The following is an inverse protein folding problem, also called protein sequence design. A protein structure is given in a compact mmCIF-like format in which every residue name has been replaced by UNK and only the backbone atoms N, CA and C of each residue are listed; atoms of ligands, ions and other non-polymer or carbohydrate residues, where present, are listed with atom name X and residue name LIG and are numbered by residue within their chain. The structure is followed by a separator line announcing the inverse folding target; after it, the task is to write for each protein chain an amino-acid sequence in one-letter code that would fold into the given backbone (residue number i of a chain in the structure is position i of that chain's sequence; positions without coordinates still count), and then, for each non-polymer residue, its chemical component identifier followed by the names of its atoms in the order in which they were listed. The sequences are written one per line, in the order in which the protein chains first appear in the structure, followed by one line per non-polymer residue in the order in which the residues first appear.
data_IF_437008412892
#
_entry.id   IF_437008412892
#
_cell.length_a   1.000
_cell.length_b   1.000
_cell.length_c   1.000
_cell.angle_alpha   90.00
_cell.angle_beta   90.00
_cell.angle_gamma   90.00
#
_symmetry.space_group_name_H-M   'P 1'
#
loop_
_entity.id
_entity.type
_entity.pdbx_description
1 polymer ?
#
# COMPACT_ATOMS: atom_id res chain seq x y z
N UNK A 1 -0.80 5.34 -25.61
CA UNK A 1 -1.45 4.60 -25.65
C UNK A 1 -2.86 4.71 -26.01
N UNK A 2 -3.51 4.08 -26.92
CA UNK A 2 -5.23 4.02 -27.21
C UNK A 2 -5.38 3.12 -25.70
N UNK A 3 -6.26 3.84 -24.98
CA UNK A 3 -6.90 3.12 -23.83
C UNK A 3 -8.35 2.42 -23.96
N UNK A 4 -8.16 1.03 -23.83
CA UNK A 4 -9.46 0.12 -24.28
C UNK A 4 -11.25 0.89 -23.90
N UNK A 5 -12.21 0.97 -25.04
CA UNK A 5 -13.28 1.26 -24.88
C UNK A 5 -14.09 -0.01 -24.13
N UNK A 6 -15.32 0.60 -23.39
CA UNK A 6 -15.74 -0.60 -22.84
C UNK A 6 -15.53 -1.47 -21.89
N UNK A 7 -14.61 -1.99 -21.80
CA UNK A 7 -13.71 -2.66 -20.63
C UNK A 7 -12.54 -2.24 -20.27
N UNK A 8 -12.63 -2.56 -18.94
CA UNK A 8 -11.39 -1.99 -18.35
C UNK A 8 -11.15 -2.71 -16.88
N UNK A 9 -10.04 -3.19 -16.24
CA UNK A 9 -9.97 -3.66 -14.64
C UNK A 9 -9.29 -3.14 -14.36
N UNK A 10 -9.68 -2.36 -13.16
CA UNK A 10 -8.95 -1.77 -11.56
C UNK A 10 -7.84 -2.54 -11.72
N UNK A 11 -6.35 -1.73 -11.13
CA UNK A 11 -5.18 -2.55 -11.09
C UNK A 11 -5.57 -2.99 -9.77
N UNK A 12 -6.13 -2.76 -8.93
CA UNK A 12 -6.52 -3.45 -7.32
C UNK A 12 -7.55 -2.83 -6.98
N UNK A 13 -8.06 -2.85 -6.08
CA UNK A 13 -9.33 -2.83 -5.11
C UNK A 13 -10.19 -3.87 -5.02
N UNK A 14 -11.49 -3.82 -4.32
CA UNK A 14 -12.68 -5.18 -4.03
C UNK A 14 -14.20 -4.22 -4.18
N UNK A 15 -14.68 -5.13 -4.42
CA UNK A 15 -15.98 -4.74 -5.01
C UNK A 15 -16.83 -4.02 -3.45
N UNK A 16 -17.37 -2.69 -3.60
CA UNK A 16 -18.16 -1.87 -2.69
C UNK A 16 -19.62 -2.29 -3.02
N UNK A 17 -20.53 -3.65 -2.49
CA UNK A 17 -21.93 -3.44 -2.69
C UNK A 17 -22.42 -2.12 -2.28
N UNK A 18 -23.33 -1.15 -3.27
CA UNK A 18 -23.94 0.05 -3.71
C UNK A 18 -24.90 -0.23 -2.42
N UNK A 19 -25.42 -1.46 -2.59
CA UNK A 19 -26.50 -1.38 -1.13
C UNK A 19 -26.19 -1.28 -0.15
N UNK A 20 -24.87 -0.94 0.34
CA UNK A 20 -24.55 -0.90 1.47
C UNK A 20 -24.03 0.84 2.27
N UNK A 21 -24.27 1.56 0.91
CA UNK A 21 -24.54 3.23 0.85
C UNK A 21 -24.94 3.42 1.72
N UNK A 22 -26.49 2.53 0.95
CA UNK A 22 -27.58 3.61 1.51
C UNK A 22 -28.27 3.39 2.76
N UNK A 23 -27.63 2.29 3.65
CA UNK A 23 -28.18 2.00 4.96
C UNK A 23 -27.40 2.52 6.31
N UNK A 24 -26.56 3.12 6.19
CA UNK A 24 -25.88 4.04 6.99
C UNK A 24 -25.63 5.58 7.00
N UNK A 25 -26.18 6.71 5.95
CA UNK A 25 -26.09 7.52 5.95
C UNK A 25 -25.96 8.43 7.64
N UNK A 26 -26.85 7.91 8.54
CA UNK A 26 -27.30 8.35 9.82
C UNK A 26 -26.52 7.94 11.06
N UNK A 27 -25.31 7.04 10.85
CA UNK A 27 -24.62 6.64 12.04
C UNK A 27 -23.22 7.21 11.72
N UNK A 28 -23.28 8.78 12.26
CA UNK A 28 -22.07 9.91 12.47
C UNK A 28 -21.55 10.50 13.25
N UNK A 29 -21.73 9.63 14.48
CA UNK A 29 -21.38 10.13 16.01
C UNK A 29 -19.87 9.20 16.12
N UNK A 30 -19.07 9.92 17.19
CA UNK A 30 -17.65 9.51 17.39
C UNK A 30 -18.12 7.97 17.84
N UNK A 31 -18.99 7.86 18.97
CA UNK A 31 -19.10 6.79 19.67
C UNK A 31 -19.10 5.66 18.36
N UNK A 32 -20.02 5.80 17.42
CA UNK A 32 -20.04 4.53 16.24
C UNK A 32 -18.95 4.63 15.79
N UNK A 33 -18.10 5.43 15.57
CA UNK A 33 -16.20 5.53 14.92
C UNK A 33 -15.74 4.48 15.77
N UNK A 34 -15.43 4.99 17.10
CA UNK A 34 -14.56 4.21 18.14
C UNK A 34 -15.19 2.79 18.17
N UNK A 35 -16.44 2.30 17.85
CA UNK A 35 -17.01 0.80 17.93
C UNK A 35 -16.33 0.69 16.87
N UNK A 36 -16.73 1.20 15.77
CA UNK A 36 -16.03 0.66 14.76
C UNK A 36 -14.54 -0.33 14.83
N UNK A 37 -13.75 1.05 15.36
CA UNK A 37 -12.35 0.62 14.99
C UNK A 37 -11.99 0.01 16.08
N UNK A 38 -12.81 -0.37 17.37
CA UNK A 38 -12.67 -1.81 17.91
C UNK A 38 -12.72 -2.89 17.59
N UNK A 39 -14.09 -2.92 16.55
CA UNK A 39 -14.05 -4.09 15.77
C UNK A 39 -12.56 -4.38 14.69
N UNK A 40 -12.35 -3.43 13.90
CA UNK A 40 -11.33 -3.29 13.30
C UNK A 40 -10.29 -4.03 14.38
N UNK A 41 -9.53 -3.31 15.06
CA UNK A 41 -8.68 -3.68 16.60
C UNK A 41 -8.67 -5.18 16.39
N UNK A 42 -9.49 -5.76 17.05
CA UNK A 42 -10.04 -7.21 17.36
C UNK A 42 -9.74 -8.23 16.52
N UNK A 43 -10.28 -7.47 15.17
CA UNK A 43 -10.03 -8.31 13.70
C UNK A 43 -8.41 -8.21 13.81
N UNK A 44 -7.70 -7.07 13.53
CA UNK A 44 -6.32 -7.07 13.52
C UNK A 44 -5.63 -8.29 14.09
N UNK A 45 -6.32 -8.00 15.76
CA UNK A 45 -5.21 -8.27 17.41
C UNK A 45 -4.42 -7.19 17.86
N UNK A 46 -4.67 -6.12 17.33
CA UNK A 46 -3.91 -5.02 17.68
C UNK A 46 -4.60 -4.23 19.52
N UNK A 47 -3.84 -3.60 19.86
CA UNK A 47 -4.47 -2.92 20.97
C UNK A 47 -4.74 -1.30 21.22
N UNK A 48 -4.11 -0.54 20.52
CA UNK A 48 -3.96 1.00 20.44
C UNK A 48 -4.14 0.95 19.15
N UNK A 49 -5.31 1.91 19.07
CA UNK A 49 -5.44 2.48 17.59
C UNK A 49 -5.56 3.90 17.45
N UNK A 50 -5.19 4.69 16.70
CA UNK A 50 -5.44 6.11 15.81
C UNK A 50 -6.24 6.02 14.29
N UNK A 51 -7.48 6.40 14.31
CA UNK A 51 -8.29 6.38 13.05
C UNK A 51 -7.68 7.77 12.23
N UNK A 52 -7.10 8.44 11.45
CA UNK A 52 -6.50 9.10 10.64
C UNK A 52 -7.53 9.72 9.43
N UNK A 53 -7.32 10.35 8.54
CA UNK A 53 -7.92 10.89 6.98
C UNK A 53 -7.27 9.99 6.07
N UNK A 54 -6.18 9.51 6.10
CA UNK A 54 -4.93 9.20 5.72
C UNK A 54 -3.83 8.18 6.47
N UNK A 55 -3.38 7.28 5.19
CA UNK A 55 -2.13 6.37 5.72
C UNK A 55 -1.23 7.08 5.69
N UNK A 56 -1.28 7.66 5.03
CA UNK A 56 0.02 9.31 5.10
C UNK A 56 0.27 9.91 6.75
N UNK A 57 -1.20 10.10 6.95
CA UNK A 57 -1.21 10.75 8.51
C UNK A 57 -1.17 10.02 9.88
N UNK A 58 -1.10 8.76 9.06
CA UNK A 58 -1.11 7.88 10.36
C UNK A 58 0.54 7.33 10.74
N UNK A 59 1.21 7.59 9.40
CA UNK A 59 2.26 7.22 9.51
C UNK A 59 3.33 8.93 10.48
N UNK A 60 2.34 9.61 9.94
CA UNK A 60 3.28 10.97 10.36
C UNK A 60 2.64 10.85 12.19
N UNK A 61 1.01 10.67 12.18
CA UNK A 61 1.29 10.95 13.70
C UNK A 61 2.19 10.16 15.03
N UNK A 62 2.50 8.67 13.84
CA UNK A 62 3.20 8.50 14.87
C UNK A 62 4.64 8.51 14.92
N UNK A 63 5.53 9.01 13.95
CA UNK A 63 6.65 9.76 13.40
C UNK A 63 6.67 11.20 14.57
N UNK A 64 5.85 12.25 14.40
CA UNK A 64 5.82 13.30 15.61
C UNK A 64 5.66 13.24 16.56
N UNK A 65 4.93 12.32 17.34
CA UNK A 65 5.54 11.63 18.54
C UNK A 65 6.27 10.92 19.24
N UNK A 66 7.08 10.07 18.43
CA UNK A 66 8.28 9.57 18.47
C UNK A 66 9.23 10.98 18.11
N UNK A 67 8.98 11.30 17.64
CA UNK A 67 9.92 12.73 17.80
C UNK A 67 9.98 13.40 18.62
N UNK A 68 9.06 13.73 19.21
CA UNK A 68 8.79 14.47 20.47
C UNK A 68 9.68 13.46 21.86
N UNK A 69 9.66 12.70 21.68
CA UNK A 69 10.30 11.90 23.21
C UNK A 69 11.69 11.70 22.43
N UNK A 70 12.11 11.76 21.37
CA UNK A 70 13.25 11.05 21.44
C UNK A 70 13.68 12.50 20.09
N UNK A 71 14.17 13.42 20.75
CA UNK A 71 14.47 14.86 19.74
C UNK A 71 15.51 14.75 19.36
N UNK A 72 16.72 14.28 19.66
CA UNK A 72 18.05 13.89 19.18
C UNK A 72 18.25 13.37 17.80
N UNK A 73 16.99 12.10 17.98
CA UNK A 73 16.80 11.44 16.58
C UNK A 73 16.10 11.89 15.39
N UNK A 74 16.55 12.32 14.24
CA UNK A 74 16.24 12.79 13.18
C UNK A 74 16.31 12.31 11.80
N UNK A 75 16.34 11.42 11.40
CA UNK A 75 16.73 10.23 10.41
C UNK A 75 15.85 9.21 10.18
N UNK A 76 14.88 8.94 9.24
CA UNK A 76 14.25 8.01 9.21
C UNK A 76 14.46 7.18 7.66
N UNK A 77 14.59 5.82 7.79
CA UNK A 77 15.05 4.84 7.09
C UNK A 77 14.08 4.27 5.97
N UNK A 78 14.07 4.42 4.54
CA UNK A 78 13.03 4.46 4.31
C UNK A 78 13.31 3.23 2.62
N UNK A 79 13.15 2.37 2.19
CA UNK A 79 13.28 1.44 1.20
C UNK A 79 13.30 2.69 -0.17
N UNK A 80 14.36 2.65 -0.53
CA UNK A 80 14.87 3.38 -2.34
C UNK A 80 13.59 3.03 -2.95
N UNK A 81 12.80 2.06 -3.29
CA UNK A 81 11.91 1.52 -4.10
C UNK A 81 10.27 1.49 -3.10
N UNK A 82 9.76 2.29 -3.47
CA UNK A 82 8.41 2.38 -2.48
C UNK A 82 7.22 3.57 -3.22
N UNK A 83 6.28 3.60 -2.11
CA UNK A 83 5.46 4.70 -2.60
C UNK A 83 6.02 6.37 -1.79
N UNK A 84 6.36 7.47 -2.65
CA UNK A 84 6.46 8.50 -2.57
C UNK A 84 5.82 9.34 -1.01
N UNK A 85 4.68 8.88 -0.30
CA UNK A 85 3.67 9.09 0.46
C UNK A 85 4.10 8.99 1.68
N UNK A 86 5.34 8.07 1.71
CA UNK A 86 6.32 7.53 3.26
C UNK A 86 7.26 8.90 3.28
N UNK A 87 7.89 9.46 2.55
CA UNK A 87 8.94 10.06 2.31
C UNK A 87 7.79 11.81 2.78
N UNK A 88 6.92 11.77 2.12
CA UNK A 88 5.73 12.92 2.45
C UNK A 88 5.31 12.73 4.05
N UNK A 89 5.49 11.84 4.55
CA UNK A 89 4.81 11.69 6.37
C UNK A 89 5.79 12.01 6.83
N UNK A 90 7.22 11.51 6.23
CA UNK A 90 8.71 11.75 6.89
C UNK A 90 9.04 13.41 7.36
N UNK A 91 8.91 13.78 6.24
CA UNK A 91 9.17 15.59 5.65
C UNK A 91 8.06 16.39 6.24
N UNK A 92 6.88 16.05 6.65
CA UNK A 92 5.99 16.65 7.66
C UNK A 92 6.15 16.48 8.64
N UNK A 93 6.60 15.16 9.58
CA UNK A 93 7.04 15.34 11.00
C UNK A 93 7.80 16.31 10.95
N UNK A 94 9.52 16.93 9.77
CA UNK A 94 10.44 17.49 10.41
C UNK A 94 11.10 16.51 10.97
N UNK A 95 11.13 16.04 9.98
CA UNK A 95 12.27 14.61 10.21
C UNK A 95 12.98 14.32 8.69
N UNK A 96 14.48 13.94 8.23
CA UNK A 96 15.26 13.42 7.49
C UNK A 96 14.81 11.83 6.92
N UNK A 97 14.50 12.03 5.29
CA UNK A 97 14.29 10.53 5.08
C UNK A 97 15.61 10.21 4.39
N UNK A 98 16.12 9.01 4.93
CA UNK A 98 17.71 8.08 4.50
C UNK A 98 17.11 6.92 3.72
N UNK A 99 17.13 6.86 2.26
CA UNK A 99 16.73 5.69 1.32
C UNK A 99 17.91 4.76 1.56
N UNK A 100 17.19 3.70 1.75
CA UNK A 100 18.18 2.15 1.34
C UNK A 100 17.93 1.08 0.14
N UNK A 101 18.67 0.70 -0.29
CA UNK A 101 18.26 0.17 -1.25
C UNK A 101 17.34 -1.19 -0.99
N UNK A 102 16.87 -1.86 -2.09
CA UNK A 102 15.76 -3.04 -1.45
C UNK A 102 16.43 -4.29 -2.20
N UNK A 103 15.76 -5.49 -1.58
CA UNK A 103 16.07 -6.99 -1.93
C UNK A 103 15.38 -6.83 -2.91
N UNK A 104 15.82 -7.88 -4.19
CA UNK A 104 15.01 -8.27 -5.22
C UNK A 104 13.98 -9.75 -4.91
N UNK A 105 14.48 -10.29 -3.60
CA UNK A 105 13.36 -11.15 -3.32
C UNK A 105 11.54 -11.18 -2.47
N UNK A 106 11.83 -9.94 -1.91
CA UNK A 106 10.96 -9.51 -1.32
C UNK A 106 10.54 -8.60 -1.11
N UNK A 107 11.03 -7.03 -2.31
CA UNK A 107 11.30 -5.92 -2.09
C UNK A 107 11.00 -5.02 -0.84
N UNK A 108 12.11 -5.66 0.36
CA UNK A 108 11.92 -5.32 1.54
C UNK A 108 13.42 -4.39 1.66
N UNK A 109 14.09 -4.31 2.77
CA UNK A 109 15.49 -3.54 2.64
C UNK A 109 16.34 -4.48 2.07
N UNK A 110 17.65 -4.63 1.70
CA UNK A 110 18.83 -4.94 1.41
C UNK A 110 19.51 -5.06 3.23
N UNK A 111 19.31 -6.23 3.83
CA UNK A 111 19.83 -6.34 5.41
C UNK A 111 21.20 -5.84 5.58
N UNK A 112 22.42 -6.14 4.86
CA UNK A 112 23.69 -5.80 5.03
C UNK A 112 23.74 -4.05 4.81
N UNK A 113 23.07 -3.02 3.80
CA UNK A 113 23.01 -1.67 3.57
C UNK A 113 21.86 -1.28 4.68
N UNK A 114 21.11 -1.64 5.04
CA UNK A 114 20.04 -1.09 6.37
C UNK A 114 21.49 -1.33 7.82
N UNK A 115 22.02 -2.30 7.80
CA UNK A 115 22.77 -2.46 8.68
C UNK A 115 23.98 -0.88 8.98
N UNK A 116 24.35 -0.84 7.90
CA UNK A 116 25.44 0.11 7.66
C UNK A 116 24.61 1.64 8.06
N UNK A 117 23.65 1.93 7.82
CA UNK A 117 22.80 3.13 7.95
C UNK A 117 22.23 3.57 8.99
N UNK A 118 22.01 2.16 9.99
CA UNK A 118 20.94 2.72 11.46
C UNK A 118 22.27 3.04 11.88
N UNK A 119 21.75 4.11 12.77
CA UNK A 119 23.14 4.70 13.74
C UNK A 119 22.10 5.66 14.69
N UNK A 120 23.27 6.55 15.61
CA UNK A 120 22.62 7.42 16.92
C UNK A 120 21.74 8.14 16.55
N UNK A 121 21.67 9.13 15.26
CA UNK A 121 20.51 9.63 14.77
C UNK A 121 19.13 8.67 13.71
N UNK A 122 19.07 7.83 13.73
CA UNK A 122 18.17 7.40 13.30
C UNK A 122 17.25 7.12 14.03
N UNK A 123 15.82 7.65 13.94
CA UNK A 123 14.58 7.84 14.88
C UNK A 123 13.85 6.22 14.66
N UNK A 124 13.73 6.29 13.40
CA UNK A 124 13.00 4.58 13.23
C UNK A 124 13.16 4.18 11.38
N UNK A 125 12.99 2.53 11.28
CA UNK A 125 13.22 2.38 9.80
C UNK A 125 11.64 2.03 9.70
N UNK A 126 11.14 1.87 8.63
CA UNK A 126 10.29 1.89 7.72
C UNK A 126 10.27 0.46 7.06
N UNK A 127 9.70 -0.81 7.48
CA UNK A 127 9.55 -2.06 6.56
C UNK A 127 7.93 -1.99 5.93
N UNK A 128 8.25 -2.19 4.53
CA UNK A 128 6.98 -1.64 3.67
C UNK A 128 6.81 -3.24 3.38
N UNK A 129 5.46 -3.87 3.78
CA UNK A 129 4.61 -4.82 2.83
C UNK A 129 4.34 -4.41 1.23
N UNK A 130 5.35 -4.30 0.84
CA UNK A 130 4.60 -3.81 -0.81
C UNK A 130 3.96 -5.06 -1.29
N UNK A 131 2.91 -4.43 -2.24
CA UNK A 131 1.55 -5.72 -2.72
C UNK A 131 0.89 -6.51 -1.67
N UNK A 132 1.64 -6.71 -0.68
CA UNK A 132 0.64 -7.20 0.36
C UNK A 132 2.06 -8.79 0.83
N UNK A 133 3.40 -8.59 0.19
CA UNK A 133 4.23 -9.57 0.70
C UNK A 133 4.73 -9.42 2.23
N UNK A 134 4.85 -10.34 3.00
CA UNK A 134 5.64 -9.82 4.19
C UNK A 134 7.42 -9.07 3.92
N UNK A 135 7.61 -8.07 4.69
CA UNK A 135 8.87 -7.49 4.40
C UNK A 135 9.41 -8.50 5.25
N UNK A 136 10.80 -8.56 5.80
CA UNK A 136 11.82 -9.33 6.56
C UNK A 136 11.91 -8.91 8.37
N UNK A 137 10.61 -8.23 8.72
CA UNK A 137 10.28 -7.73 9.55
C UNK A 137 11.08 -8.32 10.90
N UNK A 138 11.28 -9.80 11.55
CA UNK A 138 12.17 -10.21 12.63
C UNK A 138 13.58 -9.50 12.32
N UNK A 139 14.54 -9.54 11.52
CA UNK A 139 15.77 -9.18 10.63
C UNK A 139 15.86 -7.73 10.82
N UNK A 140 15.02 -7.43 9.90
CA UNK A 140 14.89 -5.31 10.54
C UNK A 140 14.98 -5.30 12.50
N UNK A 141 14.22 -5.81 12.82
CA UNK A 141 13.62 -5.19 14.11
C UNK A 141 14.84 -5.36 15.54
N UNK A 142 16.06 -6.81 15.11
CA UNK A 142 16.65 -6.84 15.76
C UNK A 142 17.86 -5.81 15.76
N UNK A 143 17.74 -5.46 13.92
CA UNK A 143 19.16 -4.10 14.04
C UNK A 143 18.51 -2.76 14.43
N UNK A 144 17.20 -2.50 14.27
CA UNK A 144 16.56 -1.62 14.92
C UNK A 144 16.95 -1.46 16.76
N UNK A 145 16.43 -2.39 16.98
CA UNK A 145 16.50 -2.68 18.27
C UNK A 145 18.11 -2.11 18.99
N UNK A 146 19.21 -2.91 17.95
CA UNK A 146 20.54 -3.04 18.26
C UNK A 146 21.02 -1.51 18.61
N UNK A 147 20.39 -0.26 17.78
CA UNK A 147 20.91 0.78 17.19
C UNK A 147 19.67 1.82 18.22
N UNK A 148 18.53 1.19 18.84
CA UNK A 148 17.98 2.03 19.73
C UNK A 148 16.81 2.74 18.50
N UNK A 149 16.94 2.30 16.96
CA UNK A 149 15.50 2.81 16.38
C UNK A 149 14.48 2.01 16.36
N UNK A 150 13.30 2.54 15.77
CA UNK A 150 11.90 1.90 16.26
C UNK A 150 11.92 1.40 14.55
N UNK A 151 10.87 0.33 14.63
CA UNK A 151 10.64 -0.43 13.43
C UNK A 151 8.85 -0.26 12.95
N UNK A 152 8.82 0.58 12.07
CA UNK A 152 7.50 1.00 11.48
C UNK A 152 6.90 0.03 10.51
N UNK A 153 6.22 -0.74 10.61
CA UNK A 153 5.48 -1.53 9.25
C UNK A 153 4.51 -0.46 9.14
N UNK A 154 4.59 -0.74 7.45
CA UNK A 154 4.01 0.01 6.05
C UNK A 154 3.06 -1.19 5.58
N UNK A 155 2.47 -1.45 6.05
CA UNK A 155 1.27 -2.25 6.02
C UNK A 155 -0.10 -2.05 5.16
N UNK A 156 0.18 -0.45 4.49
CA UNK A 156 -1.02 0.12 3.37
C UNK A 156 -1.50 -0.56 2.50
N UNK A 157 -0.47 -2.07 2.10
CA UNK A 157 -1.20 -2.46 0.88
C UNK A 157 -1.14 -4.24 1.21
N UNK A 158 -1.74 -4.24 2.68
CA UNK A 158 -1.19 -5.65 3.48
C UNK A 158 -2.40 -6.18 4.48
N UNK A 159 -3.42 -5.24 4.23
CA UNK A 159 -4.88 -5.18 5.42
C UNK A 159 -5.42 -6.33 5.04
N UNK A 160 -5.41 -6.84 6.64
CA UNK A 160 -5.69 -8.61 6.93
C UNK A 160 -4.77 -9.58 6.21
N UNK A 161 -3.92 -9.40 5.88
CA UNK A 161 -2.45 -10.51 5.42
C UNK A 161 -1.79 -10.88 6.95
N UNK A 162 -1.43 -12.24 7.06
CA UNK A 162 -0.33 -12.54 7.92
C UNK A 162 0.74 -12.96 7.61
N UNK A 163 2.06 -13.23 8.25
CA UNK A 163 3.23 -13.80 8.32
C UNK A 163 2.62 -14.95 7.89
N UNK A 164 3.83 -15.45 7.18
CA UNK A 164 3.23 -16.92 6.55
C UNK A 164 4.19 -18.26 7.58
N UNK A 165 5.34 -17.32 9.04
CA UNK A 165 5.83 -18.10 10.09
C UNK A 165 4.84 -18.04 10.99
N UNK A 166 4.10 -17.21 11.05
CA UNK A 166 3.11 -16.75 12.01
C UNK A 166 1.59 -16.09 11.68
N UNK A 167 0.78 -17.39 11.35
CA UNK A 167 -0.57 -17.05 10.38
C UNK A 167 -1.30 -15.77 11.61
N UNK A 168 -0.77 -16.16 12.85
CA UNK A 168 -2.12 -15.60 13.56
C UNK A 168 -1.63 -14.05 14.14
N UNK A 169 -0.39 -13.75 12.99
CA UNK A 169 -0.26 -12.14 13.36
C UNK A 169 -0.07 -11.58 11.71
N UNK A 170 -1.00 -10.52 12.37
CA UNK A 170 -1.37 -9.74 10.91
C UNK A 170 0.00 -8.93 10.51
N UNK A 171 0.15 -8.66 9.17
CA UNK A 171 0.92 -7.90 8.54
C UNK A 171 1.11 -6.84 9.28
N UNK A 172 2.34 -5.28 10.21
CA UNK A 172 1.64 -4.25 10.54
C UNK A 172 1.34 -4.34 12.11
N UNK A 173 2.29 -5.47 12.74
CA UNK A 173 1.87 -5.87 14.02
C UNK A 173 3.12 -6.87 15.06
N UNK A 174 3.73 -6.53 14.36
CA UNK A 174 5.01 -7.17 14.94
C UNK A 174 6.24 -6.16 15.25
N UNK A 175 6.53 -5.01 14.44
CA UNK A 175 6.72 -3.71 14.87
C UNK A 175 6.47 -2.63 15.84
N UNK A 176 7.26 -1.73 16.29
CA UNK A 176 6.87 -0.97 17.16
C UNK A 176 5.63 -0.28 17.26
N UNK A 177 5.80 -0.14 15.70
CA UNK A 177 3.72 0.61 15.11
C UNK A 177 3.78 -0.30 13.68
N UNK A 178 2.43 0.14 13.11
CA UNK A 178 1.91 -0.45 12.05
C UNK A 178 1.38 0.44 11.78
N UNK A 179 0.90 0.67 9.93
CA UNK A 179 -0.15 2.12 10.04
C UNK A 179 -0.97 0.91 8.41
N UNK A 180 -1.97 1.82 8.49
CA UNK A 180 -3.08 1.20 7.17
C UNK A 180 -3.38 2.13 6.48
N UNK A 181 -3.94 1.71 4.90
CA UNK A 181 -4.45 2.46 4.15
C UNK A 181 -5.90 2.22 3.56
N UNK A 182 -6.43 2.75 3.88
CA UNK A 182 -7.93 2.89 3.02
C UNK A 182 -8.46 3.53 1.62
N UNK A 183 -7.19 4.14 1.40
CA UNK A 183 -6.98 5.17 -0.14
C UNK A 183 -7.92 4.19 -1.04
N UNK A 184 -7.72 4.70 -2.37
CA UNK A 184 -8.09 3.89 -3.68
C UNK A 184 -7.08 2.96 -3.64
N UNK A 185 -6.91 1.67 -4.39
CA UNK A 185 -6.61 0.84 -5.06
C UNK A 185 -5.85 0.13 -3.39
N UNK A 186 -6.19 -0.06 -2.52
CA UNK A 186 -5.66 -0.73 -1.34
C UNK A 186 -6.81 -2.01 -0.99
N UNK A 187 -6.27 -3.00 0.01
CA UNK A 187 -6.99 -4.21 -0.10
C UNK A 187 -8.57 -3.86 0.52
N UNK A 188 -8.62 -2.88 1.46
CA UNK A 188 -10.19 -2.74 1.67
C UNK A 188 -9.88 -0.99 1.08
N UNK A 189 -10.28 -0.33 0.24
CA UNK A 189 -10.56 0.77 -0.14
C UNK A 189 -11.65 1.57 -0.15
N UNK A 190 -11.74 2.63 0.66
CA UNK A 190 -13.35 2.99 0.98
C UNK A 190 -12.87 4.97 0.69
N UNK A 191 -11.63 4.99 -0.35
CA UNK A 191 -11.43 5.90 -0.81
C UNK A 191 -10.82 7.81 0.74
N UNK A 192 -10.82 7.06 2.23
CA UNK A 192 -10.38 7.39 3.08
C UNK A 192 -9.87 6.61 3.92
N UNK A 193 -9.04 7.39 4.85
CA UNK A 193 -8.86 7.00 6.60
C UNK A 193 -7.53 6.30 6.09
N UNK A 194 -6.70 6.23 7.30
CA UNK A 194 -5.70 5.70 7.69
C UNK A 194 -5.97 4.77 9.16
N UNK A 195 -5.32 3.51 9.48
CA UNK A 195 -5.25 3.45 10.81
C UNK A 195 -3.78 3.66 11.45
N UNK A 196 -3.28 3.69 12.58
CA UNK A 196 -2.23 3.54 13.04
C UNK A 196 -2.68 2.32 14.65
N UNK A 197 -1.52 1.54 14.47
CA UNK A 197 -1.49 0.88 16.06
C UNK A 197 -0.53 0.60 16.49
N UNK A 198 -0.41 0.98 17.56
CA UNK A 198 0.61 1.18 18.38
C UNK A 198 1.22 0.68 19.63
N UNK A 199 2.46 -0.18 19.96
CA UNK A 199 2.83 -0.78 20.71
C UNK A 199 2.94 -0.28 22.42
N UNK A 200 3.45 0.94 21.71
CA UNK A 200 4.06 1.65 23.44
C UNK A 200 3.31 2.56 23.95
N UNK A 201 2.97 2.49 24.90
CA UNK A 201 2.20 3.55 26.08
C UNK A 201 2.67 4.69 26.04
N UNK A 202 3.63 4.94 25.82
CA UNK A 202 4.34 6.46 26.01
C UNK A 202 4.16 7.06 24.70
N UNK A 203 4.43 6.65 23.34
CA UNK A 203 4.17 6.79 22.24
C UNK A 203 2.68 6.82 22.10
N UNK A 204 1.77 6.24 22.72
CA UNK A 204 0.19 6.30 22.40
C UNK A 204 0.20 7.55 23.10
N UNK A 205 0.26 8.03 24.33
CA UNK A 205 -0.02 8.69 25.29
C UNK A 205 0.09 10.29 24.09
N UNK A 206 1.35 10.48 23.89
CA UNK A 206 2.05 11.41 23.12
C UNK A 206 0.86 11.65 21.77
N UNK A 207 1.08 10.47 21.26
CA UNK A 207 -0.01 11.11 20.08
C UNK A 207 -1.61 11.01 20.93
N UNK A 208 -2.30 10.49 21.79
CA UNK A 208 -3.22 11.39 21.90
C UNK A 208 -3.17 12.78 21.85
N UNK A 209 -2.04 13.65 22.69
CA UNK A 209 -2.28 14.67 22.71
C UNK A 209 -1.99 15.48 21.60
N UNK A 210 -1.44 15.15 20.46
CA UNK A 210 -1.29 15.24 19.05
C UNK A 210 -2.90 15.03 18.26
N UNK A 211 -3.28 14.12 18.55
CA UNK A 211 -4.67 13.82 18.36
C UNK A 211 -5.47 14.80 18.58
N UNK A 212 -5.96 15.26 19.69
CA UNK A 212 -6.73 16.27 20.38
C UNK A 212 -6.34 17.57 19.76
N UNK A 213 -5.61 18.04 19.01
CA UNK A 213 -5.32 19.48 18.13
C UNK A 213 -5.70 19.05 16.75
N UNK A 214 -5.98 18.28 16.59
CA UNK A 214 -6.22 17.74 15.18
C UNK A 214 -8.20 18.19 14.83
N UNK A 215 -7.84 18.74 13.53
CA UNK A 215 -9.64 18.64 12.86
C UNK A 215 -10.05 17.65 12.77
N UNK A 216 -11.44 17.69 13.16
CA UNK A 216 -12.73 16.86 12.46
C UNK A 216 -12.74 16.88 11.44
N UNK A 217 -13.21 16.40 10.38
CA UNK A 217 -13.85 16.71 8.68
C UNK A 217 -15.21 16.31 9.31
N UNK A 218 -16.16 17.15 8.96
CA UNK A 218 -17.84 17.00 8.74
C UNK A 218 -18.20 16.80 7.64
N UNK A 219 -17.36 16.32 6.14
CA UNK A 219 -17.51 16.78 4.76
C UNK A 219 -18.31 14.79 4.60
N UNK A 220 -19.42 14.52 5.55
CA UNK A 220 -19.76 13.05 5.15
C UNK A 220 -20.87 12.75 4.13
N UNK A 221 -21.36 13.98 3.58
CA UNK A 221 -22.00 13.64 2.39
C UNK A 221 -21.15 14.44 1.12
N UNK A 222 -20.80 14.92 0.97
CA UNK A 222 -19.58 14.64 0.12
C UNK A 222 -18.73 13.53 -0.12
N UNK A 223 -18.41 12.71 0.84
CA UNK A 223 -17.81 11.40 1.15
C UNK A 223 -18.47 10.21 0.61
N UNK A 224 -20.20 10.32 1.42
CA UNK A 224 -20.88 9.28 0.82
C UNK A 224 -21.27 9.71 -1.04
N UNK A 225 -21.14 10.71 -1.39
CA UNK A 225 -21.41 11.22 -3.08
C UNK A 225 -20.02 10.20 -3.36
N UNK A 226 -18.51 10.65 -3.20
CA UNK A 226 -17.69 10.26 -3.58
C UNK A 226 -17.19 8.79 -3.75
N UNK A 227 -17.39 7.96 -3.08
CA UNK A 227 -17.55 6.94 -2.72
C UNK A 227 -18.62 5.80 -3.35
N UNK A 228 -20.10 6.49 -3.31
CA UNK A 228 -20.73 5.95 -3.92
C UNK A 228 -20.28 5.78 -6.15
N UNK A 229 -20.15 6.83 -6.17
CA UNK A 229 -19.13 7.60 -7.42
C UNK A 229 -18.29 6.66 -7.90
N UNK A 230 -17.07 6.31 -7.09
CA UNK A 230 -16.44 5.41 -7.15
C UNK A 230 -16.61 3.81 -7.03
N UNK A 231 -17.81 3.39 -6.16
CA UNK A 231 -18.24 1.94 -6.26
C UNK A 231 -18.85 1.67 -7.52
N UNK A 232 -19.27 2.87 -7.96
CA UNK A 232 -19.82 2.15 -9.57
C UNK A 232 -18.74 2.56 -10.61
N UNK A 233 -17.82 3.65 -10.24
CA UNK A 233 -16.29 3.35 -11.66
C UNK A 233 -15.72 2.27 -11.39
N UNK A 234 -15.92 1.66 -10.02
CA UNK A 234 -14.95 0.00 -9.73
C UNK A 234 -15.45 -0.65 -10.73
N UNK A 235 -16.57 -0.94 -11.44
CA UNK A 235 -17.28 -1.75 -12.84
C UNK A 235 -15.81 -1.91 -13.46
N UNK A 236 -15.54 -2.60 -14.19
CA UNK A 236 -14.45 -2.83 -15.14
C UNK A 236 -15.38 -2.44 -16.37
N UNK A 237 -16.58 -2.49 -16.46
CA UNK A 237 -17.36 -2.17 -17.77
C UNK A 237 -17.59 -0.84 -17.85
N UNK A 238 -17.56 -0.02 -16.83
CA UNK A 238 -17.46 1.83 -16.50
C UNK A 238 -16.08 2.10 -16.04
N UNK A 239 -15.23 1.38 -15.40
CA UNK A 239 -13.94 2.07 -15.05
C UNK A 239 -12.89 2.58 -16.14
N UNK A 240 -12.95 2.81 -17.75
CA UNK A 240 -12.74 3.05 -18.45
C UNK A 240 -13.19 4.50 -18.58
N UNK A 241 -14.30 4.86 -18.04
CA UNK A 241 -14.72 6.49 -18.25
C UNK A 241 -13.96 7.40 -17.22
N UNK A 242 -13.68 7.26 -16.18
CA UNK A 242 -12.66 7.86 -15.41
C UNK A 242 -11.17 7.95 -15.73
N UNK A 243 -10.83 6.84 -16.69
CA UNK A 243 -9.57 6.55 -17.22
C UNK A 243 -9.25 7.68 -18.08
N UNK A 244 -10.34 7.96 -18.84
CA UNK A 244 -10.67 8.69 -19.88
C UNK A 244 -10.39 10.42 -19.63
N UNK A 245 -10.94 10.44 -18.22
CA UNK A 245 -10.43 12.24 -17.90
C UNK A 245 -9.32 12.22 -17.25
N UNK A 246 -8.33 13.02 -18.59
CA UNK A 246 -6.77 13.19 -17.75
C UNK A 246 -6.68 13.75 -16.30
N UNK A 247 -7.13 14.81 -15.86
CA UNK A 247 -6.71 15.46 -14.72
C UNK A 247 -7.13 14.49 -13.59
N UNK A 248 -7.60 13.19 -13.90
CA UNK A 248 -8.08 12.34 -12.65
C UNK A 248 -6.20 11.67 -12.24
N UNK A 249 -5.53 11.75 -13.01
CA UNK A 249 -4.16 11.22 -13.11
C UNK A 249 -4.35 9.20 -12.29
N UNK A 250 -5.32 8.92 -12.74
CA UNK A 250 -5.47 7.22 -12.29
C UNK A 250 -4.26 6.75 -12.50
N UNK A 251 -3.66 6.40 -11.41
CA UNK A 251 -2.16 5.24 -11.26
C UNK A 251 -1.39 5.73 -11.30
N UNK A 252 -0.92 7.67 -11.37
CA UNK A 252 0.02 8.31 -11.14
C UNK A 252 0.79 8.42 -9.89
N UNK A 253 1.94 8.19 -10.00
CA UNK A 253 3.09 8.30 -9.14
C UNK A 253 3.28 9.52 -8.65
N UNK A 254 2.80 10.33 -7.70
CA UNK A 254 3.05 11.63 -7.08
C UNK A 254 3.21 11.68 -6.28
N UNK A 255 4.43 12.40 -5.97
CA UNK A 255 5.13 13.45 -4.72
C UNK A 255 4.67 14.38 -4.47
N UNK A 256 3.29 14.15 -3.43
CA UNK A 256 2.82 15.63 -2.52
C UNK A 256 3.47 15.93 -1.02
N UNK A 257 4.47 16.96 -0.83
CA UNK A 257 5.11 17.40 0.61
C UNK A 257 3.89 17.64 1.22
N UNK A 258 3.10 18.27 0.85
CA UNK A 258 1.60 18.74 1.67
C UNK A 258 0.36 17.99 1.13
N UNK A 259 -0.35 17.85 2.53
CA UNK A 259 -1.49 16.62 3.01
C UNK A 259 -1.76 16.90 3.92
N UNK A 260 -3.22 16.82 3.70
CA UNK A 260 -3.89 16.93 5.46
C UNK A 260 -3.68 15.93 6.37
N UNK A 261 -3.74 16.27 7.56
CA UNK A 261 -3.71 16.00 9.04
C UNK A 261 -4.40 15.74 9.82
N UNK A 262 -5.93 15.29 9.61
CA UNK A 262 -7.12 14.81 10.34
C UNK A 262 -7.24 13.77 10.87
N UNK A 263 -8.21 13.98 11.70
CA UNK A 263 -9.05 12.58 12.09
C UNK A 263 -9.63 11.73 10.99
N UNK A 264 -9.70 10.70 11.25
CA UNK A 264 -10.38 10.26 10.34
C UNK A 264 -12.44 10.51 10.06
N UNK A 265 -12.84 10.25 9.14
CA UNK A 265 -14.75 10.40 9.20
C UNK A 265 -14.87 9.11 9.61
N UNK A 266 -15.84 9.90 10.52
CA UNK A 266 -16.88 8.28 11.16
C UNK A 266 -17.43 8.31 10.76
N UNK A 267 -18.13 8.36 9.58
CA UNK A 267 -19.00 7.73 8.58
C UNK A 267 -17.78 6.93 7.76
N UNK A 268 -16.96 7.29 7.27
CA UNK A 268 -15.98 6.17 6.64
C UNK A 268 -15.64 5.18 7.59
N UNK A 269 -15.21 5.16 8.67
CA UNK A 269 -14.99 4.09 9.73
C UNK A 269 -16.15 3.00 9.88
N UNK A 270 -17.16 3.32 9.72
CA UNK A 270 -18.55 2.60 9.96
C UNK A 270 -18.61 1.35 8.09
N UNK A 271 -18.23 1.85 7.57
CA UNK A 271 -18.19 1.49 6.02
C UNK A 271 -16.91 0.48 6.39
N UNK A 272 -16.10 0.94 6.43
CA UNK A 272 -14.85 -0.41 6.79
C UNK A 272 -15.20 -1.73 7.56
N UNK A 273 -15.67 -1.18 8.79
CA UNK A 273 -16.27 -2.70 9.80
C UNK A 273 -17.43 -3.09 8.79
N UNK A 274 -18.00 -2.52 8.27
CA UNK A 274 -18.97 -3.80 7.01
C UNK A 274 -18.00 -4.40 6.35
N UNK A 275 -16.96 -3.73 5.55
CA UNK A 275 -16.32 -4.80 4.59
C UNK A 275 -15.02 -5.73 4.96
N UNK A 276 -15.13 -5.56 6.66
CA UNK A 276 -14.63 -6.75 7.09
C UNK A 276 -15.06 -8.24 6.69
N UNK A 277 -16.49 -8.00 6.84
CA UNK A 277 -17.35 -9.49 6.74
C UNK A 277 -17.00 -9.83 5.15
N UNK A 278 -16.80 -9.48 4.52
CA UNK A 278 -16.16 -9.73 3.04
C UNK A 278 -14.64 -10.23 2.94
N UNK A 279 -14.02 -9.79 3.73
CA UNK A 279 -11.95 -9.78 3.48
C UNK A 279 -11.86 -11.26 3.40
N UNK A 280 -11.73 -11.99 4.05
CA UNK A 280 -11.59 -13.00 3.96
C UNK A 280 -11.71 -13.69 2.94
N UNK A 281 -12.83 -13.78 2.17
CA UNK A 281 -12.91 -14.70 0.82
C UNK A 281 -12.72 -13.56 -0.15
N UNK A 282 -12.26 -11.92 -0.21
CA UNK A 282 -11.51 -11.50 -0.95
C UNK A 282 -10.48 -11.87 -1.50
N UNK A 283 -9.68 -12.48 -0.04
CA UNK A 283 -8.27 -12.83 0.08
C UNK A 283 -7.96 -13.94 -0.16
N UNK A 284 -9.10 -14.87 -0.40
CA UNK A 284 -9.26 -16.34 -1.41
C UNK A 284 -8.94 -16.24 -2.73
N UNK A 285 -10.17 -15.54 -2.94
CA UNK A 285 -9.94 -15.11 -4.15
C UNK A 285 -8.62 -14.41 -5.13
N UNK A 286 -8.11 -13.61 -3.77
CA UNK A 286 -6.92 -13.29 -4.59
C UNK A 286 -5.82 -13.97 -4.74
N UNK A 287 -5.53 -15.01 -3.28
CA UNK A 287 -4.51 -16.57 -3.77
C UNK A 287 -5.25 -17.29 -4.39
N UNK A 288 -6.19 -17.16 -4.94
CA UNK A 288 -7.07 -18.06 -6.21
C UNK A 288 -5.94 -18.03 -7.58
N UNK A 289 -6.23 -16.69 -7.51
CA UNK A 289 -5.96 -15.62 -8.19
C UNK A 289 -4.37 -15.66 -9.07
N UNK A 290 -4.01 -15.57 -8.04
CA UNK A 290 -2.48 -15.41 -7.65
C UNK A 290 -1.73 -16.94 -8.10
N UNK A 291 -2.05 -17.97 -7.75
CA UNK A 291 -1.64 -19.07 -7.70
C UNK A 291 -1.79 -19.69 -9.18
N UNK A 292 -3.34 -19.39 -10.21
CA UNK A 292 -3.39 -19.27 -11.50
C UNK A 292 -2.38 -18.99 -12.20
N UNK A 293 -1.80 -17.44 -11.91
CA UNK A 293 -0.79 -16.85 -12.46
C UNK A 293 0.75 -17.64 -12.51
N UNK A 294 0.79 -17.65 -11.38
CA UNK A 294 1.65 -18.79 -11.21
C UNK A 294 1.85 -19.80 -11.65
N UNK A 295 1.12 -20.74 -11.53
CA UNK A 295 1.54 -22.02 -12.63
C UNK A 295 1.04 -21.74 -13.91
N UNK A 296 0.75 -20.60 -14.45
CA UNK A 296 0.63 -20.79 -15.60
C UNK A 296 1.62 -20.15 -16.35
N UNK A 297 2.50 -19.01 -15.67
CA UNK A 297 3.42 -18.42 -15.98
C UNK A 297 4.85 -19.10 -16.07
N UNK A 298 4.89 -20.06 -16.37
CA UNK A 298 6.06 -20.86 -15.95
C UNK A 298 7.41 -20.90 -16.71
N UNK A 299 7.50 -19.72 -17.69
CA UNK A 299 8.58 -19.69 -18.56
C UNK A 299 9.87 -19.06 -18.08
N UNK A 300 11.19 -19.37 -18.20
CA UNK A 300 12.63 -18.98 -17.91
C UNK A 300 12.49 -17.53 -18.32
N UNK A 301 11.81 -16.74 -18.48
CA UNK A 301 12.30 -15.48 -19.10
C UNK A 301 11.43 -14.75 -17.13
N UNK A 302 10.46 -15.43 -16.80
CA UNK A 302 9.79 -15.21 -15.28
C UNK A 302 10.27 -15.15 -14.02
N UNK A 303 10.43 -14.54 -13.52
CA UNK A 303 10.77 -14.75 -12.22
C UNK A 303 9.52 -14.55 -11.06
N UNK A 304 9.43 -15.15 -10.50
CA UNK A 304 8.16 -14.96 -9.19
C UNK A 304 8.95 -14.92 -7.99
N UNK A 305 7.75 -14.30 -7.02
CA UNK A 305 8.29 -14.29 -5.44
C UNK A 305 8.31 -16.06 -5.23
N UNK A 306 9.02 -16.02 -4.01
CA UNK A 306 9.12 -17.08 -3.56
C UNK A 306 8.23 -17.82 -2.45
N UNK A 307 7.11 -16.78 -2.83
CA UNK A 307 5.96 -17.05 -1.75
C UNK A 307 5.01 -18.37 -2.36
N UNK A 308 4.57 -19.60 -1.43
CA UNK A 308 4.39 -20.52 -2.32
C UNK A 308 2.69 -20.17 -1.33
N UNK A 309 1.86 -21.48 -2.73
CA UNK A 309 0.34 -21.42 -2.43
C UNK A 309 -0.73 -20.34 -2.95
N UNK A 310 -1.60 -20.48 -2.23
CA UNK A 310 -2.40 -19.77 -2.76
C UNK A 310 -2.44 -18.15 -1.49
N UNK A 311 -1.36 -17.22 -1.90
CA UNK A 311 -0.95 -16.19 -1.24
C UNK A 311 -1.88 -14.63 -1.69
N UNK A 312 -2.67 -14.46 -0.45
CA UNK A 312 -3.27 -12.98 -0.96
C UNK A 312 -3.11 -11.55 -1.38
N UNK A 313 -1.92 -11.75 -2.29
CA UNK A 313 -1.22 -10.36 -3.21
C UNK A 313 -2.20 -9.56 -3.09
N UNK A 314 -1.79 -7.77 -3.11
CA UNK A 314 -2.64 -7.38 -3.54
C UNK A 314 -2.64 -7.19 -4.91
N UNK A 315 -1.47 -7.05 -5.80
CA UNK A 315 -1.32 -7.14 -7.11
C UNK A 315 -0.18 -8.30 -7.14
N UNK A 316 -0.50 -9.36 -8.00
CA UNK A 316 0.88 -10.26 -8.47
C UNK A 316 1.73 -9.60 -9.06
N UNK A 317 2.47 -9.80 -8.25
CA UNK A 317 4.13 -9.46 -9.00
C UNK A 317 4.96 -10.20 -9.68
N UNK A 318 4.69 -9.85 -10.88
CA UNK A 318 5.50 -10.29 -12.13
C UNK A 318 7.08 -10.06 -12.54
N UNK A 319 8.45 -10.66 -12.35
CA UNK A 319 9.63 -9.94 -12.81
C UNK A 319 9.93 -10.46 -13.85
N UNK A 320 10.43 -9.47 -14.85
CA UNK A 320 10.72 -10.01 -16.34
C UNK A 320 11.74 -9.39 -16.32
N UNK A 321 13.28 -9.54 -16.25
CA UNK A 321 14.34 -9.21 -15.85
C UNK A 321 14.80 -8.60 -17.68
N UNK A 322 14.61 -9.51 -18.55
CA UNK A 322 15.18 -8.49 -20.35
C UNK A 322 13.63 -6.94 -20.02
N UNK A 323 14.58 -6.12 -20.07
CA UNK A 323 13.75 -4.87 -19.98
C UNK A 323 12.87 -4.50 -21.65
N UNK A 324 13.01 -4.92 -22.41
CA UNK A 324 12.46 -4.63 -23.76
C UNK A 324 11.02 -5.71 -23.93
N UNK A 325 11.48 -7.68 -23.39
CA UNK A 325 10.63 -7.59 -23.08
C UNK A 325 9.44 -7.26 -22.31
N UNK A 326 9.69 -6.82 -21.41
CA UNK A 326 8.89 -6.01 -20.23
C UNK A 326 8.07 -5.29 -20.68
N UNK A 327 8.65 -3.91 -21.31
CA UNK A 327 8.10 -2.86 -21.63
C UNK A 327 6.63 -3.52 -22.71
N UNK A 328 7.48 -4.13 -23.81
CA UNK A 328 5.80 -4.61 -24.59
C UNK A 328 5.25 -5.75 -24.11
N UNK A 329 5.57 -6.48 -22.95
CA UNK A 329 4.45 -6.96 -22.09
C UNK A 329 3.64 -5.98 -21.72
N UNK A 330 4.07 -5.25 -20.99
CA UNK A 330 3.37 -4.12 -20.43
C UNK A 330 2.38 -3.23 -20.99
N UNK A 331 3.13 -2.55 -22.14
CA UNK A 331 2.12 -1.48 -23.06
C UNK A 331 0.96 -2.37 -23.62
N UNK A 332 1.06 -4.11 -24.13
CA UNK A 332 -0.21 -4.36 -24.82
C UNK A 332 -0.93 -4.77 -23.39
N UNK A 333 -0.82 -5.14 -22.43
CA UNK A 333 -1.24 -5.58 -21.42
C UNK A 333 -2.71 -4.13 -21.07
N UNK A 334 -1.54 -3.15 -20.66
CA UNK A 334 -2.23 -1.74 -20.35
C UNK A 334 -3.27 -1.04 -21.94
N UNK A 335 -2.46 -1.25 -23.07
CA UNK A 335 -3.44 -1.06 -24.27
C UNK A 335 -4.93 -1.99 -23.82
N UNK A 336 -4.53 -3.26 -23.63
CA UNK A 336 -6.52 -4.01 -23.63
C UNK A 336 -6.63 -3.69 -22.57
N UNK A 337 -6.65 -3.11 -21.43
CA UNK A 337 -7.56 -2.91 -20.49
C UNK A 337 -7.27 -3.73 -19.01
N UNK A 338 -6.42 -4.47 -19.20
CA UNK A 338 -6.38 -5.35 -18.44
C UNK A 338 -6.19 -5.11 -16.85
N UNK A 339 -5.65 -4.15 -16.60
CA UNK A 339 -5.37 -3.84 -15.46
C UNK A 339 -3.73 -4.10 -14.80
N UNK A 340 -3.11 -4.42 -15.84
CA UNK A 340 -1.63 -4.48 -15.28
C UNK A 340 -1.19 -2.88 -15.71
N UNK A 341 -0.44 -3.02 -14.55
CA UNK A 341 0.78 -1.63 -14.33
C UNK A 341 2.34 -2.16 -13.98
N UNK A 342 3.21 -0.97 -14.00
CA UNK A 342 4.78 -1.26 -14.05
C UNK A 342 4.82 -0.54 -12.68
N UNK A 343 3.71 -0.26 -11.81
CA UNK A 343 4.26 0.14 -10.35
C UNK A 343 4.41 1.80 -9.91
N UNK A 344 6.14 1.50 -9.58
CA UNK A 344 6.80 2.76 -9.65
C UNK A 344 6.97 2.94 -10.38
N UNK A 345 7.57 4.05 -11.32
CA UNK A 345 8.36 3.66 -12.77
C UNK A 345 9.59 4.22 -12.42
N UNK A 346 10.06 4.26 -11.13
CA UNK A 346 11.62 4.97 -10.65
C UNK A 346 11.67 4.72 -9.14
N UNK A 347 13.36 4.39 -8.46
CA UNK A 347 13.22 4.78 -7.42
C UNK A 347 13.31 6.09 -7.07
N UNK A 348 12.51 6.18 -5.47
CA UNK A 348 12.13 7.77 -4.97
C UNK A 348 13.31 9.08 -5.44
N UNK A 349 14.97 8.79 -5.44
CA UNK A 349 15.43 9.34 -5.68
C UNK A 349 15.44 10.27 -7.08
N UNK A 350 15.22 8.95 -7.96
CA UNK A 350 14.51 9.57 -9.33
C UNK A 350 13.33 10.27 -9.64
N UNK A 351 12.53 10.05 -8.73
CA UNK A 351 11.12 11.09 -9.01
C UNK A 351 11.78 12.73 -8.66
N UNK A 352 11.12 13.34 -9.95
CA UNK A 352 11.60 14.57 -10.21
C UNK A 352 11.83 15.76 -9.21
N UNK A 353 10.81 15.54 -8.31
CA UNK A 353 10.10 16.60 -6.84
C UNK A 353 10.83 16.38 -5.93
N UNK A 354 10.83 14.44 -6.17
CA UNK A 354 11.81 14.41 -4.80
C UNK A 354 13.59 14.54 -4.37
N UNK A 355 13.81 14.37 -5.52
CA UNK A 355 15.42 14.24 -6.07
C UNK A 355 15.80 15.41 -5.85
N UNK A 356 15.02 16.52 -6.09
CA UNK A 356 15.53 17.86 -5.59
C UNK A 356 14.99 18.22 -3.85
N UNK A 357 14.42 17.59 -3.57
CA UNK A 357 14.29 17.52 -1.69
C UNK A 357 14.47 16.56 -0.93
N UNK A 358 15.46 15.42 -1.18
CA UNK A 358 16.28 14.53 -1.00
C UNK A 358 17.76 14.73 -1.21
N UNK A 359 18.36 15.47 -2.02
CA UNK A 359 19.26 15.65 -3.13
C UNK A 359 20.66 14.31 -2.98
N UNK A 360 19.94 13.78 -2.98
CA UNK A 360 20.42 12.09 -2.83
C UNK A 360 20.57 11.34 -4.18
N UNK A 361 22.09 11.35 -4.78
CA UNK A 361 22.73 11.21 -6.06
C UNK A 361 23.35 9.55 -5.97
N UNK A 362 22.73 9.02 -4.87
CA UNK A 362 23.26 7.26 -5.26
C UNK A 362 22.36 6.31 -5.65
N UNK A 363 23.18 5.50 -6.47
CA UNK A 363 22.87 4.67 -7.09
C UNK A 363 22.20 3.38 -6.30
N UNK A 364 21.27 3.62 -6.39
CA UNK A 364 20.23 1.99 -6.03
C UNK A 364 19.99 1.13 -6.76
N UNK A 365 20.97 -0.22 -7.10
CA UNK A 365 20.79 -1.12 -7.75
C UNK A 365 19.66 -1.75 -7.92
N UNK A 366 19.50 -2.17 -6.59
CA UNK A 366 17.91 -3.02 -6.59
C UNK A 366 16.75 -2.24 -6.84
N UNK A 367 16.80 -1.09 -6.12
CA UNK A 367 15.53 -0.44 -6.65
C UNK A 367 15.33 -0.14 -7.58
N UNK A 368 16.30 0.27 -8.89
CA UNK A 368 16.42 0.30 -10.17
C UNK A 368 15.81 -0.84 -11.13
N UNK A 369 16.64 -1.65 -10.49
CA UNK A 369 16.14 -3.50 -11.17
C UNK A 369 14.77 -4.06 -11.01
N UNK A 370 14.07 -3.52 -9.89
CA UNK A 370 12.71 -3.50 -9.45
C UNK A 370 12.21 -2.47 -10.13
N UNK A 371 12.17 -1.56 -10.35
CA UNK A 371 11.90 -0.77 -11.14
C UNK A 371 11.64 -0.86 -12.74
N UNK A 372 12.17 -1.74 -13.48
CA UNK A 372 12.53 -1.78 -14.73
C UNK A 372 12.01 -3.16 -14.85
N UNK A 373 12.24 -4.09 -14.30
CA UNK A 373 11.40 -5.43 -14.52
C UNK A 373 10.26 -5.69 -13.89
N UNK A 374 9.40 -5.18 -13.16
CA UNK A 374 8.49 -5.04 -12.72
C UNK A 374 7.40 -4.96 -13.66
N UNK A 375 6.37 -5.82 -13.66
CA UNK A 375 4.91 -6.05 -13.88
C UNK A 375 3.91 -6.17 -12.95
N UNK A 376 2.92 -5.52 -12.69
CA UNK A 376 2.13 -6.26 -11.52
C UNK A 376 0.79 -6.67 -12.33
N UNK A 377 -0.30 -7.59 -11.90
CA UNK A 377 -1.43 -8.23 -12.54
C UNK A 377 -2.27 -8.60 -11.51
N UNK A 378 -3.47 -7.59 -11.93
CA UNK A 378 -4.82 -7.67 -10.76
C UNK A 378 -5.06 -9.25 -10.55
N UNK A 379 -5.51 -8.93 -9.07
CA UNK A 379 -5.93 -10.50 -8.64
C UNK A 379 -7.01 -10.08 -7.46
N UNK A 380 -7.95 -9.34 -7.74
CA UNK A 380 -8.97 -8.90 -7.25
C UNK A 380 -9.79 -9.78 -7.75
N UNK A 381 -11.38 -9.23 -6.58
CA UNK A 381 -12.72 -10.47 -6.63
C UNK A 381 -13.66 -9.52 -8.29
N UNK A 382 -12.78 -8.88 -8.45
CA UNK A 382 -13.20 -8.51 -9.98
C UNK A 382 -12.54 -9.09 -11.48
N UNK A 383 -11.80 -9.80 -11.53
CA UNK A 383 -11.19 -10.47 -12.35
C UNK A 383 -11.06 -11.88 -12.43
N UNK A 384 -11.99 -11.96 -13.46
CA UNK A 384 -12.72 -13.34 -13.95
C UNK A 384 -11.76 -14.56 -14.83
N UNK A 385 -12.13 -15.69 -14.80
CA UNK A 385 -11.21 -16.74 -15.86
C UNK A 385 -11.11 -16.35 -16.88
N UNK A 386 -11.90 -15.60 -17.75
CA UNK A 386 -11.94 -14.85 -19.11
C UNK A 386 -10.89 -13.71 -19.01
N UNK A 387 -10.68 -13.01 -17.91
CA UNK A 387 -9.56 -11.82 -18.02
C UNK A 387 -8.48 -12.97 -17.85
N UNK A 388 -8.67 -13.64 -16.75
CA UNK A 388 -6.82 -14.13 -16.82
C UNK A 388 -6.22 -14.81 -18.03
N UNK A 389 -7.35 -15.66 -18.45
CA UNK A 389 -6.54 -16.09 -20.11
C UNK A 389 -7.06 -15.16 -20.88
N UNK A 390 -7.41 -14.08 -20.80
CA UNK A 390 -6.87 -12.69 -21.86
C UNK A 390 -5.17 -12.34 -21.82
N UNK A 391 -5.17 -11.85 -20.82
CA UNK A 391 -4.07 -11.82 -19.89
C UNK A 391 -2.71 -12.56 -20.40
N UNK A 392 -2.91 -13.76 -20.34
CA UNK A 392 -2.14 -15.20 -20.77
C UNK A 392 -1.98 -15.34 -22.11
N UNK A 393 -3.34 -14.69 -23.12
CA UNK A 393 -3.03 -15.05 -24.22
C UNK A 393 -2.45 -13.40 -24.93
N UNK A 394 -2.43 -12.65 -24.43
CA UNK A 394 -1.28 -11.53 -24.98
C UNK A 394 -0.07 -11.77 -24.61
N UNK A 395 0.34 -12.15 -23.28
CA UNK A 395 1.31 -12.26 -22.83
C UNK A 395 2.31 -13.61 -23.85
N UNK A 396 1.05 -14.96 -23.94
CA UNK A 396 2.26 -15.58 -25.29
C UNK A 396 1.92 -15.09 -26.29
N UNK A 397 1.36 -14.32 -26.68
CA UNK A 397 1.52 -13.53 -28.22
C UNK A 397 2.39 -12.52 -28.37
N UNK A 398 3.21 -11.70 -27.73
CA UNK A 398 4.44 -11.16 -27.21
C UNK A 398 5.70 -12.09 -27.25
N UNK A 399 5.63 -13.62 -26.41
CA UNK A 399 6.53 -14.45 -26.40
C UNK A 399 6.98 -15.27 -27.46
N UNK A 400 5.64 -15.12 -28.42
CA UNK A 400 5.99 -16.10 -29.66
C UNK A 400 6.22 -15.10 -31.25
N UNK A 401 6.51 -14.01 -30.70
CA UNK A 401 6.79 -13.02 -31.70
C UNK A 401 8.56 -12.49 -31.56
N UNK A 402 8.80 -12.52 -30.00
CA UNK A 402 10.41 -12.77 -30.02
C UNK A 402 10.70 -13.44 -30.43
#
# INVERSE_FOLDING_TARGET
LKKPFFHSLPPAGHKIPLRLLFGRIGNRTQENCDRSIESILRYLGGRNAFYLSSGRAALWLYLKALSVLRPERKEVIVPAYTCPSVVSAVLKAGLTPVLCDNNLDDFGYEIRELENKLGKKTLAAIAVHLYGVPARVDAIQELCRSNGAALVEDAAQAFGNSFLDAQDVKLGLKGDAGFYSFGRGKPVSILHGGLLVVTSDEVCHEARKIMQGLKTDNASVQYCLALSTYALFSNPNLYWIPQMIPFLNLGGTVFEPEFETSKGLSVAASFLEILLDGLEKDKEIRGMNAKWYSDNLSQACFRHLGLQGEYPYLRYPLIIDDRDLRVCILEKLVAAGTGATGSYPTPLNQLPKLREVLADDTEYKCAIKIAESIVTLPVHSGVSAANRENIMRIIRQVLNAN
#
